data_IF_151645018105
#
_entry.id   IF_151645018105
#
_cell.length_a   1.000
_cell.length_b   1.000
_cell.length_c   1.000
_cell.angle_alpha   90.00
_cell.angle_beta   90.00
_cell.angle_gamma   90.00
#
_symmetry.space_group_name_H-M   'P 1'
#
loop_
_entity.id
_entity.type
_entity.pdbx_description
1 polymer ?
#
# COMPACT_ATOMS: atom_id res chain seq x y z
N UNK A 1 -18.21 -69.09 -26.86
CA UNK A 1 -19.06 -67.50 -27.03
C UNK A 1 -18.86 -66.33 -25.88
N UNK A 2 -18.77 -67.01 -24.87
CA UNK A 2 -19.17 -66.28 -23.22
C UNK A 2 -17.31 -65.84 -23.50
N UNK A 3 -16.52 -66.49 -23.75
CA UNK A 3 -14.69 -65.98 -23.48
C UNK A 3 -14.42 -65.11 -24.23
N UNK A 4 -15.33 -64.40 -25.34
CA UNK A 4 -15.11 -63.43 -26.19
C UNK A 4 -15.84 -62.43 -26.02
N UNK A 5 -16.74 -62.83 -25.41
CA UNK A 5 -17.73 -61.35 -24.36
C UNK A 5 -16.77 -61.22 -23.51
N UNK A 6 -16.08 -61.86 -22.49
CA UNK A 6 -15.54 -61.23 -21.62
C UNK A 6 -14.34 -60.56 -21.80
N UNK A 7 -13.50 -60.92 -23.09
CA UNK A 7 -12.56 -60.11 -23.48
C UNK A 7 -12.92 -58.87 -23.89
N UNK A 8 -13.89 -58.71 -24.90
CA UNK A 8 -14.10 -57.16 -24.99
C UNK A 8 -14.61 -56.43 -24.02
N UNK A 9 -15.14 -56.56 -23.18
CA UNK A 9 -16.02 -56.00 -22.03
C UNK A 9 -14.52 -55.71 -20.93
N UNK A 10 -13.40 -56.50 -20.96
CA UNK A 10 -12.01 -56.31 -20.10
C UNK A 10 -11.28 -55.23 -21.06
N UNK A 11 -11.45 -55.29 -22.35
CA UNK A 11 -11.27 -54.46 -23.36
C UNK A 11 -11.91 -53.32 -22.92
N UNK A 12 -13.18 -52.79 -23.17
CA UNK A 12 -13.76 -51.47 -23.21
C UNK A 12 -13.91 -51.07 -21.81
N UNK A 13 -13.26 -51.69 -20.83
CA UNK A 13 -13.15 -50.90 -19.22
C UNK A 13 -11.70 -50.43 -19.49
N UNK A 14 -10.99 -51.29 -19.42
CA UNK A 14 -9.30 -50.60 -20.11
C UNK A 14 -9.33 -49.57 -20.33
N UNK A 15 -9.99 -49.62 -21.30
CA UNK A 15 -10.06 -47.92 -22.54
C UNK A 15 -10.36 -46.82 -22.06
N UNK A 16 -11.33 -47.32 -21.22
CA UNK A 16 -12.23 -45.92 -20.63
C UNK A 16 -11.42 -45.95 -19.35
N UNK A 17 -11.19 -46.38 -18.30
CA UNK A 17 -10.14 -46.01 -16.98
C UNK A 17 -9.21 -45.19 -17.74
N UNK A 18 -8.10 -46.19 -18.61
CA UNK A 18 -7.08 -44.82 -19.24
C UNK A 18 -7.77 -44.07 -19.89
N UNK A 19 -8.61 -43.73 -20.61
CA UNK A 19 -9.10 -42.34 -20.94
C UNK A 19 -9.47 -41.32 -19.42
N UNK A 20 -10.03 -41.68 -18.51
CA UNK A 20 -10.34 -41.40 -17.25
C UNK A 20 -9.14 -40.66 -16.44
N UNK A 21 -8.25 -41.70 -16.81
CA UNK A 21 -7.05 -41.06 -15.87
C UNK A 21 -6.18 -39.99 -16.46
N UNK A 22 -6.30 -39.87 -18.09
CA UNK A 22 -5.40 -38.73 -19.02
C UNK A 22 -6.30 -37.59 -18.45
N UNK A 23 -7.88 -37.98 -18.32
CA UNK A 23 -8.92 -36.68 -17.98
C UNK A 23 -8.09 -35.79 -16.68
N UNK A 24 -7.97 -37.10 -15.88
CA UNK A 24 -7.67 -36.64 -14.10
C UNK A 24 -6.78 -35.74 -14.34
N UNK A 25 -5.49 -36.57 -15.31
CA UNK A 25 -3.96 -35.74 -14.81
C UNK A 25 -3.77 -34.69 -16.02
N UNK A 26 -4.63 -34.45 -16.88
CA UNK A 26 -5.07 -33.47 -17.57
C UNK A 26 -5.53 -32.02 -16.35
N UNK A 27 -6.57 -32.41 -16.10
CA UNK A 27 -7.12 -31.45 -15.25
C UNK A 27 -6.37 -31.09 -13.61
N UNK A 28 -5.41 -32.11 -13.59
CA UNK A 28 -4.39 -31.90 -12.47
C UNK A 28 -3.38 -30.68 -13.00
N UNK A 29 -2.85 -30.98 -13.88
CA UNK A 29 -1.75 -29.92 -14.64
C UNK A 29 -2.41 -28.34 -15.10
N UNK A 30 -3.69 -28.36 -15.28
CA UNK A 30 -4.50 -27.42 -15.17
C UNK A 30 -4.75 -26.41 -14.30
N UNK A 31 -5.20 -26.87 -13.30
CA UNK A 31 -5.33 -26.33 -11.91
C UNK A 31 -4.33 -25.97 -11.61
N UNK A 32 -3.10 -26.88 -11.54
CA UNK A 32 -1.82 -25.83 -11.36
C UNK A 32 -1.34 -25.12 -11.74
N UNK A 33 -1.52 -24.96 -12.96
CA UNK A 33 -1.14 -23.33 -13.88
C UNK A 33 -2.21 -22.70 -13.54
N UNK A 34 -3.30 -22.77 -13.44
CA UNK A 34 -4.29 -21.90 -13.29
C UNK A 34 -3.82 -21.25 -11.41
N UNK A 35 -3.45 -21.93 -10.75
CA UNK A 35 -2.71 -21.73 -9.04
C UNK A 35 -1.77 -20.44 -9.32
N UNK A 36 -0.78 -20.68 -10.72
CA UNK A 36 0.59 -19.90 -10.65
C UNK A 36 -0.06 -18.72 -11.08
N UNK A 37 -0.75 -18.91 -12.22
CA UNK A 37 -1.19 -17.81 -13.00
C UNK A 37 -1.98 -16.35 -12.09
N UNK A 38 -2.95 -17.30 -10.84
CA UNK A 38 -3.50 -16.48 -9.73
C UNK A 38 -2.82 -15.66 -8.60
N UNK A 39 -1.74 -16.59 -8.33
CA UNK A 39 -0.55 -15.98 -7.57
C UNK A 39 0.43 -14.90 -8.06
N UNK A 40 0.52 -15.46 -9.32
CA UNK A 40 1.76 -14.32 -10.10
C UNK A 40 0.92 -12.73 -10.78
N UNK A 41 -0.07 -12.65 -10.42
CA UNK A 41 -1.41 -11.66 -10.90
C UNK A 41 -1.38 -11.21 -9.75
N UNK A 42 -1.66 -11.66 -8.66
CA UNK A 42 -2.27 -11.05 -7.39
C UNK A 42 -0.81 -10.38 -6.72
N UNK A 43 0.47 -10.65 -6.76
CA UNK A 43 1.95 -10.23 -6.28
C UNK A 43 1.96 -9.19 -7.41
N UNK A 44 1.71 -9.19 -8.82
CA UNK A 44 1.76 -8.14 -9.58
C UNK A 44 0.86 -7.00 -9.71
N UNK A 45 -0.06 -7.06 -9.35
CA UNK A 45 -1.27 -6.50 -8.55
C UNK A 45 -0.58 -5.64 -7.09
N UNK A 46 -0.17 -6.17 -6.37
CA UNK A 46 0.21 -5.98 -4.90
C UNK A 46 2.09 -4.91 -5.39
N UNK A 47 2.42 -5.88 -6.31
CA UNK A 47 3.74 -4.77 -6.47
C UNK A 47 3.25 -3.13 -7.20
N UNK A 48 2.29 -3.37 -7.54
CA UNK A 48 1.62 -1.79 -8.84
C UNK A 48 1.35 -1.27 -7.77
N UNK A 49 0.23 -1.47 -6.74
CA UNK A 49 -0.22 -0.95 -5.76
C UNK A 49 0.95 0.16 -4.94
N UNK A 50 2.12 -0.95 -4.54
CA UNK A 50 3.43 -0.36 -4.30
C UNK A 50 3.96 0.62 -4.71
N UNK A 51 4.32 0.44 -6.19
CA UNK A 51 5.32 0.80 -7.26
C UNK A 51 4.55 2.26 -7.53
N UNK A 52 2.80 2.63 -7.62
CA UNK A 52 2.19 3.55 -8.13
C UNK A 52 1.80 4.48 -6.65
N UNK A 53 2.76 5.24 -6.52
CA UNK A 53 2.67 6.68 -5.39
C UNK A 53 1.12 6.47 -5.72
N UNK A 54 0.33 6.29 -4.56
CA UNK A 54 -1.11 7.17 -4.51
C UNK A 54 -0.81 8.30 -4.64
N UNK A 55 -0.82 9.11 -5.61
CA UNK A 55 -0.97 10.61 -5.75
C UNK A 55 -2.56 10.72 -5.16
N UNK A 56 -3.43 10.73 -3.65
CA UNK A 56 -3.82 11.47 -3.03
C UNK A 56 -3.62 12.72 -3.61
N UNK A 57 -4.19 12.74 -4.54
CA UNK A 57 -4.83 14.43 -4.98
C UNK A 57 -5.60 14.45 -4.04
N UNK A 58 -5.07 16.13 -2.73
CA UNK A 58 -6.00 16.53 -1.94
C UNK A 58 -6.84 16.79 -2.97
N UNK A 59 -7.87 16.47 -3.34
CA UNK A 59 -9.60 16.97 -3.59
C UNK A 59 -10.14 17.10 -2.22
N UNK A 60 -9.17 18.18 -1.57
CA UNK A 60 -9.95 19.13 -0.74
C UNK A 60 -9.98 20.75 -1.09
N UNK A 61 -11.17 20.51 -1.78
CA UNK A 61 -11.87 21.97 -1.63
C UNK A 61 -10.78 23.67 -1.03
N UNK A 62 -10.38 23.67 -1.54
CA UNK A 62 -9.79 25.35 -1.42
C UNK A 62 -10.16 25.82 0.20
N UNK A 63 -8.64 25.12 1.06
CA UNK A 63 -8.38 26.35 2.03
C UNK A 63 -6.57 26.27 1.79
N UNK A 64 -6.06 27.44 2.05
CA UNK A 64 -4.59 27.55 1.86
C UNK A 64 -3.63 26.54 3.17
N UNK A 65 -3.64 25.72 2.64
CA UNK A 65 -2.14 24.96 3.19
C UNK A 65 -1.09 25.41 2.07
N UNK A 66 0.17 25.48 3.10
CA UNK A 66 1.12 26.27 3.29
C UNK A 66 1.41 25.13 2.22
N UNK A 67 2.74 25.43 1.19
CA UNK A 67 3.45 24.19 0.28
C UNK A 67 4.17 23.11 1.26
N UNK A 68 4.73 22.60 0.50
CA UNK A 68 5.33 20.86 1.05
C UNK A 68 5.53 20.27 1.10
N UNK A 69 6.70 19.15 1.00
CA UNK A 69 7.47 18.57 0.85
C UNK A 69 6.63 17.49 0.43
N UNK A 70 6.66 16.49 -0.59
CA UNK A 70 5.52 15.41 -1.17
C UNK A 70 5.74 14.36 -0.43
N UNK A 71 4.79 13.72 -0.03
CA UNK A 71 4.57 12.76 1.13
C UNK A 71 5.03 11.22 0.57
N UNK A 72 5.78 10.14 0.85
CA UNK A 72 5.76 8.64 0.67
C UNK A 72 4.39 7.96 1.49
N UNK A 73 3.86 7.03 0.28
CA UNK A 73 2.41 6.48 0.07
C UNK A 73 2.52 6.03 1.82
N UNK A 74 3.07 5.37 2.68
CA UNK A 74 2.93 4.80 3.93
C UNK A 74 3.81 5.63 5.12
N UNK A 75 5.21 5.94 5.08
CA UNK A 75 5.42 6.52 6.12
C UNK A 75 5.54 8.05 5.86
N UNK A 76 4.68 8.75 4.94
CA UNK A 76 4.82 10.29 4.78
C UNK A 76 6.38 11.04 4.65
N UNK A 77 6.85 11.75 5.30
CA UNK A 77 7.95 12.61 5.43
C UNK A 77 9.01 12.44 6.52
N UNK A 78 8.51 11.32 7.57
CA UNK A 78 9.11 10.77 8.54
C UNK A 78 10.71 10.22 8.23
N UNK A 79 10.22 9.43 6.63
CA UNK A 79 11.66 8.64 6.33
C UNK A 79 12.79 10.15 5.90
N UNK A 80 12.64 10.94 5.96
CA UNK A 80 13.21 12.45 5.75
C UNK A 80 13.77 13.23 6.98
N UNK A 81 12.83 12.67 7.78
CA UNK A 81 13.35 13.40 9.26
C UNK A 81 14.64 12.68 9.88
N UNK A 82 14.91 11.54 10.20
CA UNK A 82 15.69 10.39 10.62
C UNK A 82 16.11 10.25 11.76
N UNK A 83 17.20 10.22 12.22
CA UNK A 83 17.94 10.34 13.66
C UNK A 83 17.85 11.50 14.10
N UNK A 84 17.35 13.01 13.93
CA UNK A 84 17.55 14.44 14.25
C UNK A 84 16.10 14.92 13.58
N UNK A 85 15.67 14.81 13.86
CA UNK A 85 14.29 15.85 13.33
C UNK A 85 14.23 17.20 13.26
N UNK A 86 14.95 17.32 13.79
CA UNK A 86 15.34 19.19 14.48
C UNK A 86 16.00 19.85 13.16
N UNK A 87 17.21 19.02 12.23
CA UNK A 87 18.42 19.77 11.85
C UNK A 87 17.31 19.13 10.07
N UNK A 88 16.85 17.88 10.25
CA UNK A 88 15.65 17.91 8.88
C UNK A 88 14.91 18.53 8.45
N UNK A 89 13.72 19.09 10.09
CA UNK A 89 12.76 20.20 9.77
C UNK A 89 13.75 21.65 9.14
N UNK A 90 14.73 21.83 9.77
CA UNK A 90 15.43 23.32 9.69
C UNK A 90 15.89 23.29 8.10
N UNK A 91 15.90 22.40 7.68
CA UNK A 91 16.54 21.66 6.07
C UNK A 91 15.42 22.22 5.41
N UNK A 92 14.08 21.41 5.39
CA UNK A 92 12.73 21.78 4.80
C UNK A 92 12.42 22.52 4.83
N UNK A 93 12.47 23.96 6.13
CA UNK A 93 12.20 24.67 6.35
C UNK A 93 12.85 26.14 5.51
N UNK A 94 14.49 25.73 5.31
CA UNK A 94 14.84 26.56 4.33
C UNK A 94 14.75 26.35 2.57
N UNK A 95 13.62 25.14 2.31
CA UNK A 95 13.95 25.05 1.16
C UNK A 95 12.29 24.92 0.72
N UNK A 96 11.55 25.30 2.03
CA UNK A 96 9.75 25.18 1.61
C UNK A 96 9.37 26.39 1.93
N UNK A 97 9.99 27.31 3.13
CA UNK A 97 9.50 28.63 3.58
C UNK A 97 9.74 28.27 5.27
N UNK A 98 9.17 29.25 5.73
CA UNK A 98 8.88 29.40 7.06
C UNK A 98 7.38 28.65 7.75
N UNK A 99 6.89 28.57 6.88
CA UNK A 99 5.32 27.83 6.92
C UNK A 99 5.17 26.87 6.12
N UNK A 100 5.43 25.34 6.81
CA UNK A 100 5.04 24.13 5.69
C UNK A 100 4.43 22.87 6.11
N UNK A 101 3.77 22.35 5.18
CA UNK A 101 2.74 21.19 5.77
C UNK A 101 3.50 20.02 5.34
N UNK A 102 3.82 18.95 6.68
CA UNK A 102 4.34 17.83 6.79
C UNK A 102 3.31 16.58 7.21
N UNK A 103 3.97 15.13 6.64
CA UNK A 103 3.17 14.38 7.02
C UNK A 103 3.42 13.17 7.89
N UNK A 104 3.57 12.82 9.13
CA UNK A 104 4.38 12.04 9.49
C UNK A 104 3.47 10.62 9.54
N UNK A 105 3.62 9.87 8.85
CA UNK A 105 3.00 8.98 8.64
C UNK A 105 1.26 8.79 8.17
N UNK A 106 0.48 9.26 9.46
CA UNK A 106 -1.13 9.11 9.32
C UNK A 106 -1.33 10.59 9.71
N UNK A 107 -0.59 10.98 10.29
CA UNK A 107 -0.15 12.79 11.12
C UNK A 107 -0.16 13.76 9.94
N UNK A 108 -0.99 14.57 10.13
CA UNK A 108 -0.33 15.43 9.15
C UNK A 108 -0.17 16.94 10.13
N UNK A 109 0.77 17.35 9.63
CA UNK A 109 1.63 18.58 11.12
C UNK A 109 2.24 19.61 10.55
N UNK A 110 1.70 20.57 10.66
CA UNK A 110 2.09 22.29 10.43
C UNK A 110 3.46 22.28 10.82
N UNK A 111 4.73 23.22 10.24
CA UNK A 111 5.41 23.18 11.38
C UNK A 111 6.05 24.87 11.03
N UNK A 112 6.26 25.39 11.68
CA UNK A 112 6.42 26.84 11.67
C UNK A 112 8.02 27.09 12.35
N UNK A 113 8.88 27.17 11.68
CA UNK A 113 9.89 27.59 11.84
C UNK A 113 10.38 29.08 11.71
N UNK A 114 9.56 30.22 11.65
CA UNK A 114 9.93 31.69 11.95
C UNK A 114 9.43 32.08 13.68
N UNK A 115 9.91 32.56 14.67
CA UNK A 115 9.80 33.18 15.55
C UNK A 115 8.82 34.22 15.54
N UNK A 116 8.13 35.03 14.93
CA UNK A 116 7.41 36.02 14.65
C UNK A 116 6.14 35.50 13.95
N UNK A 117 6.23 34.19 13.23
CA UNK A 117 4.68 33.74 12.75
C UNK A 117 4.58 32.60 14.02
N UNK A 118 5.20 31.68 14.70
CA UNK A 118 4.97 31.46 16.39
C UNK A 118 4.65 32.09 17.49
N UNK A 119 5.00 33.01 17.29
CA UNK A 119 4.43 34.29 18.13
C UNK A 119 2.86 34.48 17.93
N UNK A 120 2.63 34.80 16.39
CA UNK A 120 1.26 35.24 16.50
C UNK A 120 0.39 33.47 16.42
N UNK A 121 0.82 32.37 16.04
CA UNK A 121 -0.23 31.59 16.13
C UNK A 121 -0.08 31.03 17.22
N UNK A 122 0.81 31.13 18.47
CA UNK A 122 0.47 30.40 19.56
C UNK A 122 -0.08 31.62 20.38
N UNK A 123 -0.06 32.88 20.19
CA UNK A 123 -0.92 34.10 20.66
C UNK A 123 -2.67 33.85 20.07
N UNK A 124 -3.31 33.62 18.99
CA UNK A 124 -3.88 32.99 18.50
C UNK A 124 -5.03 32.39 18.98
N UNK A 125 -4.03 31.21 18.85
CA UNK A 125 -4.42 29.43 19.07
C UNK A 125 -4.13 28.97 20.36
N UNK A 126 -3.74 30.03 21.32
CA UNK A 126 -3.42 29.35 22.72
C UNK A 126 -3.82 28.21 23.13
N UNK A 127 -5.67 28.24 23.38
CA UNK A 127 -6.39 27.66 23.54
C UNK A 127 -6.47 26.34 23.03
N UNK A 128 -6.33 26.05 21.81
CA UNK A 128 -6.05 24.61 21.57
C UNK A 128 -4.77 24.13 21.34
N UNK A 129 -3.29 25.03 21.59
CA UNK A 129 -1.91 24.19 21.64
C UNK A 129 -1.85 24.06 22.82
N UNK A 130 -2.65 24.38 24.04
CA UNK A 130 -2.69 23.98 25.77
C UNK A 130 -2.66 23.03 25.77
N UNK A 131 -4.37 22.33 24.56
CA UNK A 131 -4.55 21.35 24.68
C UNK A 131 -4.02 19.96 24.91
N UNK A 132 -2.78 19.78 25.39
CA UNK A 132 -1.88 18.31 25.09
C UNK A 132 -2.93 17.16 24.70
N UNK A 133 -3.56 16.64 23.64
CA UNK A 133 -3.67 15.83 22.79
C UNK A 133 -2.88 14.94 22.54
N UNK A 134 -2.14 13.72 23.82
CA UNK A 134 -1.22 12.33 23.48
C UNK A 134 -2.82 11.87 22.06
N UNK A 135 -1.61 11.42 20.92
CA UNK A 135 -2.51 10.99 19.91
C UNK A 135 -1.97 9.34 20.44
N UNK A 136 -3.07 9.14 20.51
CA UNK A 136 -3.19 7.53 21.63
C UNK A 136 -2.48 6.26 19.85
N UNK A 137 -1.05 5.83 20.20
CA UNK A 137 -0.62 5.07 19.20
C UNK A 137 -1.39 3.79 19.35
N UNK A 138 -2.33 3.54 18.14
CA UNK A 138 -2.67 2.47 17.75
C UNK A 138 -1.65 1.65 16.77
#
# INVERSE_FOLDING_TARGET
CINKFKVITLFLHTSLSFSSIYYQKMDLLLNSTLSYLVIFTFSFLLLLKFLIPTKKTNQKNHSKLPPGPTPLPIIGNLLKLGNKPHHSLANLSNIHGPIMTLKLGQITTIVVSSADIAKEVLQTHDNLLSNRTVPDAL
#
